data_IF_982540874117
#
_entry.id   IF_982540874117
#
_cell.length_a   1.000
_cell.length_b   1.000
_cell.length_c   1.000
_cell.angle_alpha   90.00
_cell.angle_beta   90.00
_cell.angle_gamma   90.00
#
_symmetry.space_group_name_H-M   'P 1'
#
loop_
_entity.id
_entity.type
_entity.pdbx_description
1 polymer ?
#
# COMPACT_ATOMS: atom_id res chain seq x y z
N UNK A 1 -41.99 -4.89 62.04
CA UNK A 1 -40.76 -4.48 62.32
C UNK A 1 -40.56 -3.54 61.59
N UNK A 2 -40.13 -2.65 61.91
CA UNK A 2 -39.93 -1.28 60.86
C UNK A 2 -38.91 -1.12 60.05
N UNK A 3 -38.81 -1.77 58.62
CA UNK A 3 -38.26 -1.60 57.72
C UNK A 3 -37.64 -0.14 57.18
N UNK A 4 -37.28 0.56 58.30
CA UNK A 4 -35.86 1.57 58.06
C UNK A 4 -34.79 1.50 56.81
N UNK A 5 -35.56 1.66 55.58
CA UNK A 5 -34.56 1.79 54.87
C UNK A 5 -33.19 3.04 55.00
N UNK A 6 -32.12 2.58 55.37
CA UNK A 6 -31.50 3.58 56.05
C UNK A 6 -30.46 4.14 54.59
N UNK A 7 -31.69 4.91 54.07
CA UNK A 7 -31.03 5.53 52.87
C UNK A 7 -30.24 7.43 53.11
N UNK A 8 -28.89 7.10 52.92
CA UNK A 8 -28.47 8.06 53.02
C UNK A 8 -28.96 9.48 52.54
N UNK A 9 -28.61 10.52 53.09
CA UNK A 9 -29.50 12.08 52.03
C UNK A 9 -27.95 12.76 52.02
N UNK A 10 -27.61 12.61 50.55
CA UNK A 10 -26.51 13.55 50.34
C UNK A 10 -26.74 14.57 49.11
N UNK A 11 -26.23 15.81 49.32
CA UNK A 11 -26.03 16.78 48.37
C UNK A 11 -25.37 16.79 47.17
N UNK A 12 -25.70 17.21 45.89
CA UNK A 12 -24.98 17.31 44.92
C UNK A 12 -23.81 17.71 44.63
N UNK A 13 -23.60 18.94 45.95
CA UNK A 13 -21.89 19.07 46.31
C UNK A 13 -21.23 18.55 46.93
N UNK A 14 -21.63 17.81 47.93
CA UNK A 14 -21.09 16.44 48.70
C UNK A 14 -20.14 15.72 47.78
N UNK A 15 -21.65 14.94 46.86
CA UNK A 15 -21.19 13.97 46.13
C UNK A 15 -19.98 14.21 45.01
N UNK A 16 -19.90 15.43 44.18
CA UNK A 16 -19.45 16.17 43.32
C UNK A 16 -17.46 16.46 44.04
N UNK A 17 -17.37 16.60 45.39
CA UNK A 17 -16.75 16.70 46.28
C UNK A 17 -16.43 15.61 46.83
N UNK A 18 -16.71 14.34 47.29
CA UNK A 18 -16.00 13.19 47.79
C UNK A 18 -15.42 12.46 46.32
N UNK A 19 -16.30 12.36 45.08
CA UNK A 19 -15.65 12.43 43.64
C UNK A 19 -13.94 12.82 43.64
N UNK A 20 -13.98 13.99 43.65
CA UNK A 20 -12.88 14.65 43.54
C UNK A 20 -11.68 14.75 44.55
N UNK A 21 -12.04 14.33 46.06
CA UNK A 21 -11.28 13.88 46.64
C UNK A 21 -10.23 12.42 46.36
N UNK A 22 -11.71 11.55 45.92
CA UNK A 22 -11.48 9.53 45.31
C UNK A 22 -10.20 10.27 44.06
N UNK A 23 -10.61 10.99 43.36
CA UNK A 23 -10.05 10.86 42.34
C UNK A 23 -8.03 11.54 42.71
N UNK A 24 -8.09 12.70 43.05
CA UNK A 24 -7.14 13.49 43.71
C UNK A 24 -5.91 12.42 44.22
N UNK A 25 -6.70 11.56 45.18
CA UNK A 25 -5.63 10.00 46.00
C UNK A 25 -5.53 9.47 45.10
N UNK A 26 -6.36 8.89 43.80
CA UNK A 26 -6.05 7.99 43.20
C UNK A 26 -4.73 8.26 42.62
N UNK A 27 -4.63 9.66 42.11
CA UNK A 27 -4.03 10.14 41.03
C UNK A 27 -2.58 10.35 41.98
N UNK A 28 -2.92 10.71 43.03
CA UNK A 28 -1.36 10.70 44.05
C UNK A 28 -0.59 9.25 44.10
N UNK A 29 -1.57 8.57 44.47
CA UNK A 29 -1.22 7.23 44.03
C UNK A 29 -0.41 6.34 43.21
N UNK A 30 -1.30 6.89 42.03
CA UNK A 30 -0.98 6.22 40.58
C UNK A 30 0.70 6.72 40.33
N UNK A 31 0.62 8.58 40.79
CA UNK A 31 2.34 8.63 40.23
C UNK A 31 3.02 8.48 41.26
N UNK A 32 2.64 7.84 42.30
CA UNK A 32 3.72 6.99 43.16
C UNK A 32 4.42 5.78 42.73
N UNK A 33 3.00 5.35 42.23
CA UNK A 33 3.73 3.78 41.95
C UNK A 33 4.36 3.09 40.66
N UNK A 34 3.70 4.43 39.60
CA UNK A 34 4.62 3.81 38.50
C UNK A 34 5.29 5.65 38.28
N UNK A 35 6.91 4.85 37.69
CA UNK A 35 7.99 5.70 37.89
C UNK A 35 7.51 6.31 36.37
N UNK A 36 7.54 7.28 36.09
CA UNK A 36 7.70 8.07 34.46
C UNK A 36 6.20 8.19 33.93
N UNK A 37 5.52 9.07 35.05
CA UNK A 37 3.82 9.19 34.58
C UNK A 37 3.91 10.06 33.46
N UNK A 38 3.63 9.77 32.15
CA UNK A 38 4.15 10.44 31.11
C UNK A 38 2.52 10.14 29.63
N UNK A 39 2.02 11.50 29.67
CA UNK A 39 0.84 11.09 28.72
C UNK A 39 1.11 10.10 27.58
N UNK A 40 2.22 9.59 27.10
CA UNK A 40 2.00 8.83 26.10
C UNK A 40 2.56 7.77 26.28
N UNK A 41 2.00 7.00 27.56
CA UNK A 41 2.05 5.90 27.93
C UNK A 41 0.60 5.33 27.98
N UNK A 42 0.41 4.43 27.04
CA UNK A 42 -0.70 3.59 26.62
C UNK A 42 -0.57 3.11 28.00
N UNK A 43 -0.10 2.43 28.60
CA UNK A 43 -0.30 1.27 30.07
C UNK A 43 -0.55 2.20 31.16
N UNK A 44 -0.52 3.59 31.48
CA UNK A 44 -0.74 4.07 32.31
C UNK A 44 -1.72 4.78 32.00
N UNK A 45 -2.14 5.38 30.61
CA UNK A 45 -3.74 5.97 30.40
C UNK A 45 -4.73 5.06 30.68
N UNK A 46 -4.73 3.37 30.29
CA UNK A 46 -5.51 2.73 30.39
C UNK A 46 -5.67 2.48 31.90
N UNK A 47 -4.75 2.28 32.89
CA UNK A 47 -4.74 2.07 34.09
C UNK A 47 -5.72 3.79 34.75
N UNK A 48 -5.64 5.06 34.23
CA UNK A 48 -6.43 5.78 34.53
C UNK A 48 -8.06 5.68 34.07
N UNK A 49 -8.19 5.24 33.06
CA UNK A 49 -9.55 5.01 31.96
C UNK A 49 -9.83 3.96 33.09
N UNK A 50 -9.26 2.88 33.59
CA UNK A 50 -9.84 1.56 34.45
C UNK A 50 -10.20 2.78 35.85
N UNK A 51 -9.69 3.33 36.53
CA UNK A 51 -9.72 3.98 37.94
C UNK A 51 -10.70 4.45 37.61
N UNK A 52 -11.55 5.43 36.55
CA UNK A 52 -12.43 6.53 36.81
C UNK A 52 -13.64 5.30 36.07
N UNK A 53 -13.88 4.69 35.32
CA UNK A 53 -14.95 3.32 35.40
C UNK A 53 -15.01 2.96 36.83
N UNK A 54 -14.11 2.75 37.36
CA UNK A 54 -13.98 1.51 38.94
C UNK A 54 -14.54 3.12 39.79
N UNK A 55 -14.34 3.95 39.76
CA UNK A 55 -15.27 5.06 40.53
C UNK A 55 -16.44 5.28 40.38
N UNK A 56 -17.12 4.98 39.03
CA UNK A 56 -17.90 5.37 38.69
C UNK A 56 -19.44 4.24 38.92
N UNK A 57 -18.72 3.03 39.17
CA UNK A 57 -18.94 2.17 39.20
C UNK A 57 -19.53 1.71 41.17
N UNK A 58 -18.68 2.22 41.94
CA UNK A 58 -18.59 2.50 42.88
C UNK A 58 -19.43 3.30 43.47
N UNK A 59 -19.56 4.54 42.91
CA UNK A 59 -20.51 5.62 43.23
C UNK A 59 -22.00 5.39 42.73
N UNK A 60 -22.34 4.09 41.19
CA UNK A 60 -23.47 3.69 40.88
C UNK A 60 -24.36 2.85 41.73
N UNK A 61 -23.08 1.86 42.28
CA UNK A 61 -23.90 1.13 43.29
C UNK A 61 -24.58 2.02 44.69
N UNK A 62 -23.14 2.67 45.23
CA UNK A 62 -23.61 3.56 46.52
C UNK A 62 -24.88 4.14 46.03
N UNK A 63 -25.14 4.67 44.47
CA UNK A 63 -26.48 5.46 43.98
C UNK A 63 -27.71 4.66 44.50
N UNK A 64 -27.41 3.52 44.61
CA UNK A 64 -28.91 2.43 45.13
C UNK A 64 -29.23 2.59 46.64
N UNK A 65 -28.27 3.02 47.44
CA UNK A 65 -28.63 3.09 48.75
C UNK A 65 -28.84 4.55 49.49
N UNK A 66 -28.52 5.76 48.51
CA UNK A 66 -28.36 7.10 48.67
C UNK A 66 -29.66 8.25 48.11
N UNK A 67 -30.05 9.04 48.66
CA UNK A 67 -30.99 10.39 47.99
C UNK A 67 -30.52 10.85 47.92
N UNK A 68 -30.26 11.67 46.48
CA UNK A 68 -29.88 13.23 46.32
C UNK A 68 -31.06 13.70 46.47
N UNK A 69 -30.68 14.75 47.46
CA UNK A 69 -31.93 15.49 48.50
C UNK A 69 -32.27 17.00 47.31
N UNK A 70 -31.20 17.42 46.63
CA UNK A 70 -31.10 18.97 45.60
C UNK A 70 -30.99 18.04 44.22
N UNK A 71 -31.50 17.71 44.25
CA UNK A 71 -31.16 16.88 42.62
C UNK A 71 -32.95 17.12 42.17
N UNK A 72 -33.48 17.48 40.79
CA UNK A 72 -34.25 17.98 40.06
C UNK A 72 -35.28 16.27 39.56
N UNK A 73 -36.52 16.62 39.94
CA UNK A 73 -36.83 15.32 39.30
C UNK A 73 -36.47 14.63 37.89
N UNK A 74 -35.16 13.88 37.91
CA UNK A 74 -34.77 13.26 36.72
C UNK A 74 -33.44 12.95 36.87
N UNK A 75 -32.83 13.73 37.79
CA UNK A 75 -30.81 13.89 37.85
C UNK A 75 -30.72 12.62 38.71
N UNK A 76 -30.44 11.69 38.12
CA UNK A 76 -29.77 10.44 38.53
C UNK A 76 -28.05 11.12 39.22
N UNK A 77 -27.82 10.22 39.82
CA UNK A 77 -26.55 9.97 40.27
C UNK A 77 -24.94 9.57 39.29
N UNK A 78 -25.74 9.10 38.30
CA UNK A 78 -24.58 8.99 36.95
C UNK A 78 -24.69 10.45 36.57
N UNK A 79 -25.93 11.18 36.19
CA UNK A 79 -25.46 12.25 35.43
C UNK A 79 -24.62 13.50 36.06
N UNK A 80 -24.78 13.70 37.27
CA UNK A 80 -23.90 14.73 38.37
C UNK A 80 -22.49 13.54 37.75
N UNK A 81 -21.92 12.53 38.02
CA UNK A 81 -20.88 11.92 37.86
C UNK A 81 -20.42 12.17 36.29
N UNK A 82 -20.70 11.90 35.56
CA UNK A 82 -20.60 12.39 34.20
C UNK A 82 -20.48 13.55 34.13
N UNK A 83 -20.79 14.67 34.79
CA UNK A 83 -20.46 15.85 34.92
C UNK A 83 -19.50 16.10 35.52
N UNK A 84 -19.23 15.96 36.38
CA UNK A 84 -17.62 15.75 36.65
C UNK A 84 -16.29 15.28 35.79
N UNK A 85 -16.73 14.19 35.53
CA UNK A 85 -15.92 13.22 34.30
C UNK A 85 -15.31 14.71 33.46
N UNK A 86 -16.62 15.16 32.66
CA UNK A 86 -16.21 15.87 31.57
C UNK A 86 -15.06 17.01 31.40
N UNK A 87 -15.02 17.13 33.22
CA UNK A 87 -14.10 18.43 33.56
C UNK A 87 -12.53 17.79 33.60
N UNK A 88 -12.39 16.09 33.59
CA UNK A 88 -11.44 15.50 33.69
C UNK A 88 -10.99 14.85 32.31
N UNK A 89 -12.13 14.91 30.99
CA UNK A 89 -11.89 14.01 30.19
C UNK A 89 -11.42 15.21 29.05
N UNK A 90 -10.54 14.60 27.83
CA UNK A 90 -10.35 15.67 27.35
C UNK A 90 -11.69 15.68 26.22
N UNK A 91 -11.83 16.70 25.60
CA UNK A 91 -12.80 16.70 25.28
C UNK A 91 -12.49 16.67 23.22
N UNK A 92 -13.49 15.74 22.77
CA UNK A 92 -13.74 14.89 21.13
C UNK A 92 -12.50 15.79 20.16
N UNK A 93 -11.21 15.75 19.55
CA UNK A 93 -10.96 15.98 18.73
C UNK A 93 -11.26 15.69 17.25
N UNK A 94 -11.97 16.75 17.14
CA UNK A 94 -12.91 16.51 15.76
C UNK A 94 -11.90 16.05 14.62
N UNK A 95 -10.70 17.52 14.97
CA UNK A 95 -9.68 17.12 13.55
C UNK A 95 -8.64 15.71 13.50
N UNK A 96 -8.32 15.33 14.85
CA UNK A 96 -7.90 14.32 14.75
C UNK A 96 -9.11 12.91 14.31
N UNK A 97 -10.34 12.82 14.79
CA UNK A 97 -11.35 12.21 14.03
C UNK A 97 -11.42 12.01 12.76
N UNK A 98 -11.41 13.80 11.85
CA UNK A 98 -11.46 13.20 10.48
C UNK A 98 -10.36 13.35 9.82
N UNK A 99 -9.09 12.82 11.05
CA UNK A 99 -7.75 12.34 10.26
C UNK A 99 -7.91 11.14 10.42
N UNK A 100 -8.45 10.72 11.36
CA UNK A 100 -8.29 9.52 11.13
C UNK A 100 -9.71 8.83 10.05
N UNK A 101 -10.77 9.23 10.00
CA UNK A 101 -11.47 8.70 8.84
C UNK A 101 -10.99 8.91 7.41
N UNK A 102 -10.26 9.97 7.00
CA UNK A 102 -9.42 9.97 6.01
C UNK A 102 -8.44 8.96 5.62
N UNK A 103 -7.68 8.45 7.03
CA UNK A 103 -6.69 7.63 6.68
C UNK A 103 -7.35 5.90 6.84
N UNK A 104 -8.20 5.45 6.99
CA UNK A 104 -9.16 4.83 7.04
C UNK A 104 -10.17 4.44 5.50
N UNK A 105 -10.27 5.75 4.81
CA UNK A 105 -10.64 5.91 3.52
C UNK A 105 -9.71 5.34 2.72
N UNK A 106 -8.35 6.09 2.74
CA UNK A 106 -7.71 5.62 1.79
C UNK A 106 -7.42 4.45 2.18
N UNK A 107 -6.78 3.81 3.42
CA UNK A 107 -6.40 2.18 3.72
C UNK A 107 -7.58 1.72 2.94
N UNK A 108 -8.50 2.08 2.94
CA UNK A 108 -9.82 0.88 2.45
C UNK A 108 -9.66 0.73 0.75
N UNK A 109 -9.30 2.52 -0.05
CA UNK A 109 -9.53 2.62 -1.35
C UNK A 109 -7.96 1.77 -1.86
N UNK A 110 -6.70 1.99 -1.45
CA UNK A 110 -5.65 1.04 -1.62
C UNK A 110 -5.87 -0.49 -1.23
N UNK A 111 -6.47 -0.38 -0.13
CA UNK A 111 -6.43 -1.96 -0.25
C UNK A 111 -7.30 -2.40 -1.26
N UNK A 112 -8.28 -2.10 -1.83
CA UNK A 112 -9.16 -2.78 -2.99
C UNK A 112 -8.30 -2.16 -4.64
N UNK A 113 -7.74 -1.50 -4.31
CA UNK A 113 -6.70 -1.19 -5.80
C UNK A 113 -5.49 -2.07 -5.66
N UNK A 114 -5.41 -2.84 -4.75
CA UNK A 114 -4.21 -3.90 -4.56
C UNK A 114 -5.02 -4.98 -5.05
N UNK A 115 -6.58 -5.39 -4.21
CA UNK A 115 -7.04 -6.70 -4.64
C UNK A 115 -7.20 -6.70 -6.12
N UNK A 116 -7.80 -5.68 -6.69
CA UNK A 116 -7.96 -5.49 -7.86
C UNK A 116 -6.55 -5.58 -8.98
N UNK A 117 -5.22 -5.22 -8.66
CA UNK A 117 -4.11 -5.29 -9.09
C UNK A 117 -3.93 -6.38 -9.40
N UNK A 118 -4.06 -7.44 -7.95
CA UNK A 118 -3.52 -8.97 -7.97
C UNK A 118 -4.64 -9.93 -9.00
N UNK A 119 -5.75 -9.61 -9.04
CA UNK A 119 -6.53 -10.42 -10.03
C UNK A 119 -6.68 -10.11 -11.37
N UNK A 120 -6.25 -8.48 -11.67
CA UNK A 120 -6.38 -8.09 -13.20
C UNK A 120 -5.40 -8.27 -13.70
N UNK A 121 -4.04 -8.13 -13.16
CA UNK A 121 -2.74 -7.47 -13.21
C UNK A 121 -1.81 -9.25 -13.93
N UNK A 122 -2.22 -10.13 -13.32
CA UNK A 122 -1.71 -10.93 -13.87
C UNK A 122 -2.68 -11.85 -15.06
N UNK A 123 -4.11 -11.87 -15.17
CA UNK A 123 -4.82 -11.79 -16.30
C UNK A 123 -4.47 -11.24 -17.44
N UNK A 124 -4.02 -10.00 -17.50
CA UNK A 124 -3.86 -8.74 -18.42
C UNK A 124 -2.41 -9.29 -19.19
N UNK A 125 -1.00 -9.27 -18.66
CA UNK A 125 -0.02 -9.89 -18.66
C UNK A 125 0.07 -10.85 -19.36
N UNK A 126 -1.10 -12.21 -18.69
CA UNK A 126 -1.15 -13.36 -19.74
C UNK A 126 -1.56 -13.24 -21.55
N UNK A 127 -2.86 -12.29 -21.08
CA UNK A 127 -3.56 -12.44 -22.58
C UNK A 127 -2.90 -11.91 -23.22
N UNK A 128 -1.98 -10.58 -23.02
CA UNK A 128 -0.90 -9.88 -23.98
C UNK A 128 -0.04 -10.74 -24.36
N UNK A 129 1.31 -11.54 -23.68
CA UNK A 129 1.87 -12.68 -24.27
C UNK A 129 1.52 -13.32 -25.07
N UNK A 130 0.15 -13.74 -24.91
CA UNK A 130 -0.47 -14.88 -25.74
C UNK A 130 -0.99 -14.44 -26.63
N UNK A 131 -1.32 -12.96 -26.81
CA UNK A 131 -1.79 -12.25 -28.21
C UNK A 131 -0.71 -11.94 -28.31
N UNK A 132 0.38 -11.75 -28.11
CA UNK A 132 2.03 -11.99 -29.24
C UNK A 132 2.53 -12.82 -29.36
N UNK A 133 2.35 -13.98 -29.05
CA UNK A 133 2.97 -15.41 -29.28
C UNK A 133 1.69 -15.63 -30.16
N UNK A 134 0.29 -15.70 -30.56
CA UNK A 134 -0.21 -15.77 -31.90
C UNK A 134 0.19 -14.90 -33.21
N UNK A 135 0.45 -13.96 -32.61
CA UNK A 135 0.82 -12.97 -33.94
C UNK A 135 2.33 -13.86 -34.52
N UNK A 136 2.75 -14.12 -33.41
CA UNK A 136 4.15 -14.84 -34.10
C UNK A 136 3.70 -16.17 -35.09
N UNK A 137 3.18 -16.87 -34.12
CA UNK A 137 2.84 -18.23 -34.80
C UNK A 137 1.88 -17.75 -36.12
N UNK A 138 0.98 -16.89 -36.37
CA UNK A 138 0.09 -16.35 -37.83
C UNK A 138 1.58 -16.11 -38.67
N UNK A 139 2.75 -15.58 -38.30
CA UNK A 139 3.87 -15.22 -39.20
C UNK A 139 4.23 -16.16 -39.29
N UNK A 140 4.73 -17.06 -38.93
CA UNK A 140 5.47 -18.73 -39.17
C UNK A 140 4.18 -19.33 -40.06
N UNK A 141 3.06 -19.76 -39.72
CA UNK A 141 2.34 -20.53 -40.53
C UNK A 141 1.77 -19.51 -42.23
N UNK A 142 1.81 -18.00 -42.47
CA UNK A 142 2.23 -17.64 -43.43
C UNK A 142 3.57 -17.79 -44.39
N UNK A 143 4.44 -18.22 -43.40
CA UNK A 143 5.87 -18.44 -44.49
C UNK A 143 5.74 -19.76 -44.51
N UNK A 144 5.44 -20.61 -43.77
CA UNK A 144 5.36 -22.21 -43.95
C UNK A 144 4.30 -22.41 -45.45
N UNK A 145 3.29 -21.95 -45.36
CA UNK A 145 1.93 -21.91 -46.45
C UNK A 145 2.91 -20.91 -47.95
N UNK A 146 3.63 -20.07 -48.06
CA UNK A 146 4.02 -19.09 -48.94
C UNK A 146 5.31 -20.27 -49.94
N UNK A 147 5.80 -21.45 -48.55
CA UNK A 147 7.15 -22.15 -48.26
C UNK A 147 6.32 -23.61 -49.43
N UNK A 148 5.70 -23.82 -48.63
CA UNK A 148 4.77 -24.62 -49.54
C UNK A 148 4.03 -24.58 -50.85
N UNK A 149 3.38 -23.69 -51.03
CA UNK A 149 3.38 -23.15 -52.21
C UNK A 149 4.29 -23.11 -53.40
N UNK A 150 5.56 -22.12 -53.23
CA UNK A 150 6.52 -22.67 -53.94
C UNK A 150 6.99 -23.71 -54.22
N UNK A 151 7.45 -24.98 -53.15
CA UNK A 151 7.52 -26.50 -53.26
C UNK A 151 6.19 -26.93 -54.39
N UNK A 152 5.34 -27.09 -54.54
CA UNK A 152 4.11 -27.41 -55.29
C UNK A 152 4.22 -26.83 -57.03
N UNK A 153 4.50 -25.63 -56.36
CA UNK A 153 5.00 -24.73 -58.29
C UNK A 153 6.39 -25.66 -58.74
N UNK A 154 7.37 -25.99 -57.94
CA UNK A 154 8.60 -26.80 -58.68
C UNK A 154 8.28 -28.08 -59.12
N UNK A 155 7.46 -28.79 -58.25
CA UNK A 155 6.85 -30.29 -58.36
C UNK A 155 5.76 -30.14 -59.31
N UNK A 156 4.89 -29.09 -59.91
CA UNK A 156 3.79 -29.04 -60.61
C UNK A 156 4.45 -29.53 -62.49
N UNK A 157 5.65 -29.46 -62.61
CA UNK A 157 6.55 -29.35 -63.71
C UNK A 157 7.28 -30.77 -64.16
N UNK A 158 5.90 -31.64 -63.93
CA UNK A 158 6.73 -33.07 -64.45
C UNK A 158 6.17 -33.35 -65.68
N UNK A 159 6.51 -33.04 -66.79
CA UNK A 159 6.43 -34.07 -67.92
C UNK A 159 7.15 -33.14 -68.89
N UNK A 160 8.39 -33.69 -69.24
CA UNK A 160 9.44 -34.10 -70.76
C UNK A 160 9.92 -32.63 -70.96
N UNK A 161 10.94 -32.23 -70.74
CA UNK A 161 11.25 -31.96 -71.93
C UNK A 161 13.02 -31.73 -71.17
N UNK A 162 14.09 -32.24 -71.80
CA UNK A 162 15.51 -32.33 -71.52
C UNK A 162 15.73 -30.79 -72.08
N UNK A 163 16.38 -29.71 -71.54
CA UNK A 163 17.00 -28.52 -72.32
C UNK A 163 17.94 -28.47 -71.01
N UNK A 164 19.02 -28.05 -71.67
CA UNK A 164 20.43 -27.24 -70.41
C UNK A 164 19.12 -25.76 -70.43
N UNK A 165 19.53 -25.12 -69.27
CA UNK A 165 19.29 -23.98 -69.04
C UNK A 165 20.18 -23.86 -67.64
N UNK A 166 21.21 -23.17 -67.56
CA UNK A 166 22.50 -22.77 -66.77
C UNK A 166 21.43 -21.67 -65.95
N UNK A 167 21.52 -22.16 -64.27
CA UNK A 167 21.25 -20.89 -63.35
C UNK A 167 22.43 -21.19 -62.26
N UNK A 168 22.81 -20.48 -62.58
CA UNK A 168 24.22 -19.28 -61.91
C UNK A 168 24.16 -19.98 -60.33
N UNK A 169 24.68 -21.00 -60.21
CA UNK A 169 25.98 -21.80 -58.83
C UNK A 169 27.13 -20.49 -58.88
N UNK A 170 27.06 -19.77 -58.12
CA UNK A 170 28.42 -19.01 -57.64
C UNK A 170 29.46 -19.74 -57.19
N UNK A 171 30.43 -20.14 -58.10
CA UNK A 171 31.80 -21.07 -57.78
C UNK A 171 32.01 -20.68 -56.65
N UNK A 172 31.95 -21.53 -55.81
CA UNK A 172 32.97 -21.16 -54.06
C UNK A 172 34.68 -21.03 -54.36
N UNK A 173 35.06 -21.31 -55.85
CA UNK A 173 36.23 -20.82 -55.98
C UNK A 173 36.41 -19.77 -56.45
N UNK A 174 35.48 -19.33 -56.48
CA UNK A 174 35.66 -17.26 -57.16
C UNK A 174 36.46 -16.61 -56.13
N UNK A 175 36.89 -15.90 -56.58
CA UNK A 175 38.36 -14.93 -55.91
C UNK A 175 36.98 -13.35 -55.85
N UNK A 176 35.57 -13.69 -56.12
CA UNK A 176 34.79 -12.70 -55.66
C UNK A 176 33.92 -12.87 -54.25
N UNK A 177 33.71 -13.80 -54.34
CA UNK A 177 33.13 -14.54 -53.11
C UNK A 177 34.05 -14.24 -51.78
N UNK A 178 35.42 -14.34 -51.69
CA UNK A 178 35.91 -14.73 -50.80
C UNK A 178 36.10 -13.09 -50.24
N UNK A 179 36.18 -12.04 -51.70
CA UNK A 179 36.23 -10.74 -51.00
C UNK A 179 35.04 -10.14 -50.45
N UNK A 180 33.94 -11.06 -50.74
CA UNK A 180 32.61 -10.00 -50.37
C UNK A 180 32.42 -10.58 -49.04
N UNK A 181 33.21 -11.61 -48.35
CA UNK A 181 33.34 -12.27 -46.98
C UNK A 181 34.05 -11.47 -46.01
N UNK A 182 35.33 -11.47 -46.83
CA UNK A 182 36.54 -10.62 -46.44
C UNK A 182 36.19 -8.84 -46.03
N UNK A 183 35.05 -8.70 -46.65
CA UNK A 183 34.70 -7.67 -46.77
C UNK A 183 33.65 -6.81 -45.79
N UNK A 184 32.51 -8.12 -45.34
CA UNK A 184 31.79 -8.20 -44.20
C UNK A 184 32.20 -8.25 -43.15
N UNK A 185 33.07 -9.27 -43.15
CA UNK A 185 34.40 -9.57 -41.90
C UNK A 185 34.51 -8.13 -41.07
N UNK A 186 35.41 -7.59 -42.05
CA UNK A 186 35.70 -5.98 -42.12
C UNK A 186 35.10 -5.04 -41.08
N UNK A 187 33.68 -5.31 -41.94
CA UNK A 187 32.61 -4.12 -41.54
C UNK A 187 31.80 -4.71 -40.30
N UNK A 188 31.78 -6.16 -39.54
CA UNK A 188 31.79 -6.24 -38.55
C UNK A 188 32.64 -6.09 -37.52
N UNK A 189 34.01 -6.26 -37.74
CA UNK A 189 35.04 -5.55 -36.62
C UNK A 189 35.38 -4.21 -36.43
N UNK A 190 34.78 -3.14 -37.63
CA UNK A 190 34.61 -1.59 -37.57
C UNK A 190 34.03 -1.58 -36.40
N UNK A 191 32.22 -2.04 -36.80
CA UNK A 191 31.44 -1.98 -35.86
C UNK A 191 31.36 -2.41 -34.51
N UNK A 192 31.94 -3.37 -34.16
CA UNK A 192 32.34 -3.44 -33.18
C UNK A 192 33.53 -2.55 -32.54
N UNK A 193 34.44 -2.11 -33.06
CA UNK A 193 35.38 -1.19 -32.63
C UNK A 193 34.26 0.28 -32.53
N UNK A 194 33.53 0.02 -33.58
CA UNK A 194 32.62 2.07 -32.78
C UNK A 194 31.89 1.44 -31.59
N UNK A 195 31.45 0.29 -31.40
CA UNK A 195 29.88 0.22 -30.42
C UNK A 195 30.93 -0.08 -28.90
N UNK A 196 32.40 0.10 -28.93
CA UNK A 196 33.29 -0.19 -27.69
C UNK A 196 33.57 0.93 -27.71
N UNK A 197 33.85 2.07 -28.71
CA UNK A 197 34.07 3.50 -28.84
C UNK A 197 33.07 4.09 -27.90
N UNK A 198 31.51 3.95 -28.40
CA UNK A 198 30.76 4.73 -28.14
C UNK A 198 30.10 4.36 -26.64
N UNK A 199 30.22 2.96 -25.95
CA UNK A 199 30.10 2.15 -24.94
C UNK A 199 30.41 3.29 -23.51
N UNK A 200 31.33 3.52 -23.20
CA UNK A 200 31.89 5.03 -22.30
C UNK A 200 30.95 6.20 -22.27
N UNK A 201 30.96 6.69 -23.53
CA UNK A 201 30.15 7.73 -23.97
C UNK A 201 28.85 7.28 -23.43
N UNK A 202 28.14 6.77 -23.53
CA UNK A 202 26.85 6.07 -23.32
C UNK A 202 26.32 5.72 -21.90
N UNK A 203 27.23 5.15 -21.32
CA UNK A 203 27.23 5.12 -19.49
C UNK A 203 27.52 6.75 -18.75
N UNK A 204 28.15 7.59 -19.68
CA UNK A 204 28.62 8.62 -19.18
C UNK A 204 27.19 9.53 -19.11
N UNK A 205 26.84 9.89 -20.41
CA UNK A 205 25.58 10.09 -20.49
C UNK A 205 24.43 9.86 -19.76
N UNK A 206 24.04 8.14 -19.89
CA UNK A 206 23.52 7.76 -18.67
C UNK A 206 23.40 7.99 -17.51
N UNK A 207 24.51 8.14 -16.70
CA UNK A 207 24.81 8.61 -15.60
C UNK A 207 24.49 10.31 -15.00
N UNK A 208 25.10 10.93 -15.96
CA UNK A 208 24.23 12.56 -15.95
C UNK A 208 22.93 12.52 -16.22
N UNK A 209 21.77 11.66 -16.98
CA UNK A 209 20.50 11.94 -17.13
C UNK A 209 19.97 11.49 -15.55
N UNK A 210 20.56 10.37 -14.78
CA UNK A 210 20.10 9.74 -14.06
C UNK A 210 20.53 11.16 -12.59
N UNK A 211 21.30 11.51 -12.76
CA UNK A 211 21.84 12.75 -11.63
C UNK A 211 20.99 14.05 -11.74
N UNK A 212 20.52 14.03 -13.08
CA UNK A 212 18.97 15.14 -13.61
C UNK A 212 17.98 14.69 -13.28
N UNK A 213 17.93 13.90 -13.29
CA UNK A 213 16.36 13.43 -12.85
C UNK A 213 16.19 13.25 -11.41
N UNK A 214 17.44 12.83 -10.39
CA UNK A 214 17.06 12.89 -9.14
C UNK A 214 17.36 14.43 -8.51
N UNK A 215 17.82 15.52 -9.20
CA UNK A 215 17.62 16.56 -9.04
C UNK A 215 16.30 17.53 -9.38
N UNK A 216 15.59 16.72 -10.52
CA UNK A 216 14.46 17.01 -11.13
C UNK A 216 13.28 16.86 -9.76
N UNK A 217 13.59 15.38 -9.57
CA UNK A 217 12.75 14.54 -8.43
C UNK A 217 12.55 15.51 -6.79
N UNK A 218 13.89 15.95 -6.55
CA UNK A 218 14.07 17.36 -5.45
C UNK A 218 13.52 18.13 -5.47
N UNK A 219 13.72 18.91 -6.66
CA UNK A 219 12.91 20.12 -6.71
C UNK A 219 11.45 20.21 -6.84
N UNK A 220 10.96 18.99 -7.30
CA UNK A 220 9.49 18.81 -7.14
C UNK A 220 8.79 18.14 -6.04
N UNK A 221 9.30 17.69 -5.52
CA UNK A 221 9.27 17.33 -4.13
C UNK A 221 9.28 18.42 -2.91
N UNK A 222 9.86 19.30 -3.15
CA UNK A 222 9.91 20.87 -2.47
C UNK A 222 8.72 21.56 -2.63
#
# INVERSE_FOLDING_TARGET
>A
MSAYVDKLDVTQKQLRFLHKQFKEILDEKVRKALPGYSEDDEVSQEIQLQLDQFLMDAIEMAGESMNVVDAGRGTTVKSIIQEVQKEYMEPFDVDLNERVRKLYQEWEDRTVEVSQLRREAPQVVISEYTNLEKQLLDDIDAKIEAAAARRDQETGTGTETETETETDTQDPDSSEYWSQLADQYKQALTALKSTNQDIPSHETRQKRLRTLLDLIEQEVGS
#
